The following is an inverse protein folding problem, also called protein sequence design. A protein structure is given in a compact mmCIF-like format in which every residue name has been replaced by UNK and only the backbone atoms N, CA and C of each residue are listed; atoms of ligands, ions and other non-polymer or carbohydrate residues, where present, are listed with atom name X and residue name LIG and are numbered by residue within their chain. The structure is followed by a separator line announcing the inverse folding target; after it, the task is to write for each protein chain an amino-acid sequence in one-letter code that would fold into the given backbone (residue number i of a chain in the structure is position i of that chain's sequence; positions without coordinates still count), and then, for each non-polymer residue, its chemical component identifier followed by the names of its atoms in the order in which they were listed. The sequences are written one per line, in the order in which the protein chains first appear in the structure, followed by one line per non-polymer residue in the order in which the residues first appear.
data_IF_900196266725
#
_entry.id   IF_900196266725
#
_cell.length_a   1.000
_cell.length_b   1.000
_cell.length_c   1.000
_cell.angle_alpha   90.00
_cell.angle_beta   90.00
_cell.angle_gamma   90.00
#
_symmetry.space_group_name_H-M   'P 1'
#
loop_
_entity.id
_entity.type
_entity.pdbx_description
1 polymer ?
#
# COMPACT_ATOMS: atom_id res chain seq x y z
N UNK A 1 -28.79 31.16 61.20
CA UNK A 1 -28.49 29.85 59.97
C UNK A 1 -28.05 30.12 58.87
N UNK A 2 -26.61 29.39 58.99
CA UNK A 2 -25.94 29.66 57.65
C UNK A 2 -25.79 28.84 56.69
N UNK A 3 -26.17 28.49 55.95
CA UNK A 3 -26.36 27.44 54.88
C UNK A 3 -25.37 27.00 54.32
N UNK A 4 -24.49 26.15 54.02
CA UNK A 4 -23.42 25.50 53.69
C UNK A 4 -24.09 25.53 51.99
N UNK A 5 -23.39 25.77 50.57
CA UNK A 5 -23.74 25.28 49.38
C UNK A 5 -22.57 24.20 49.35
N UNK A 6 -23.07 23.07 48.93
CA UNK A 6 -21.95 21.98 48.84
C UNK A 6 -22.02 22.25 47.26
N UNK A 7 -20.23 22.73 46.85
CA UNK A 7 -19.71 22.91 45.15
C UNK A 7 -19.96 21.29 44.93
N UNK A 8 -20.70 21.01 43.62
CA UNK A 8 -20.47 19.59 43.21
C UNK A 8 -19.39 19.70 42.14
N UNK A 9 -18.15 19.13 42.44
CA UNK A 9 -16.65 19.15 41.76
C UNK A 9 -17.47 18.06 40.61
N UNK A 10 -17.88 17.91 39.55
CA UNK A 10 -17.92 17.03 38.82
C UNK A 10 -16.08 16.55 37.92
N UNK A 11 -15.63 15.39 38.09
CA UNK A 11 -14.72 15.12 38.03
C UNK A 11 -14.68 14.80 36.68
N UNK A 12 -15.20 15.47 35.35
CA UNK A 12 -14.74 14.38 33.93
C UNK A 12 -13.38 13.74 34.02
N UNK A 13 -13.58 12.57 34.18
CA UNK A 13 -12.21 11.95 33.88
C UNK A 13 -12.31 11.72 32.02
N UNK A 14 -10.79 11.79 31.68
CA UNK A 14 -11.15 11.33 30.35
C UNK A 14 -11.09 10.24 30.13
N UNK A 15 -12.31 9.57 29.41
CA UNK A 15 -12.67 8.22 28.78
C UNK A 15 -11.20 7.84 27.88
N UNK A 16 -10.31 7.26 28.06
CA UNK A 16 -8.81 7.16 26.98
C UNK A 16 -9.69 5.88 26.79
N UNK A 17 -9.93 5.93 25.45
CA UNK A 17 -10.85 5.01 24.49
C UNK A 17 -9.31 4.34 24.13
N UNK A 18 -9.10 3.51 24.84
CA UNK A 18 -8.07 1.96 24.58
C UNK A 18 -8.60 1.13 23.61
N UNK A 19 -8.12 1.60 22.52
CA UNK A 19 -8.20 0.53 21.36
C UNK A 19 -8.00 -0.57 21.69
N UNK A 20 -9.11 -1.83 21.65
CA UNK A 20 -9.19 -2.82 22.64
C UNK A 20 -8.72 -3.79 21.62
N UNK A 21 -7.54 -4.35 21.84
CA UNK A 21 -5.99 -5.05 21.48
C UNK A 21 -6.55 -6.21 20.45
N UNK A 22 -6.29 -6.51 19.21
CA UNK A 22 -6.66 -7.29 18.48
C UNK A 22 -6.48 -8.73 18.79
N UNK A 23 -6.83 -9.65 19.19
CA UNK A 23 -6.79 -11.21 19.76
C UNK A 23 -6.80 -11.98 18.71
N UNK A 24 -6.35 -13.45 18.67
CA UNK A 24 -6.86 -14.64 18.19
C UNK A 24 -8.79 -14.89 17.57
N UNK A 25 -9.03 -14.64 18.86
CA UNK A 25 -10.33 -14.84 18.87
C UNK A 25 -11.15 -13.99 18.03
N UNK A 26 -10.76 -12.36 17.91
CA UNK A 26 -11.30 -11.50 17.24
C UNK A 26 -10.99 -11.70 15.51
N UNK A 27 -9.99 -11.99 15.10
CA UNK A 27 -9.83 -13.12 13.74
C UNK A 27 -10.54 -13.84 13.21
N UNK A 28 -10.87 -15.11 14.52
CA UNK A 28 -11.58 -15.98 14.46
C UNK A 28 -13.48 -15.86 14.03
N UNK A 29 -13.70 -14.68 14.65
CA UNK A 29 -15.40 -14.23 14.45
C UNK A 29 -15.29 -13.56 12.84
N UNK A 30 -14.36 -12.88 12.45
CA UNK A 30 -14.51 -12.90 11.10
C UNK A 30 -15.31 -13.21 9.84
N UNK A 31 -16.10 -12.63 9.05
CA UNK A 31 -16.59 -13.12 7.82
C UNK A 31 -15.52 -14.02 7.35
N UNK A 32 -15.96 -15.38 6.63
CA UNK A 32 -15.22 -16.09 6.33
C UNK A 32 -15.13 -15.91 4.73
N UNK A 33 -14.38 -15.62 3.73
CA UNK A 33 -13.88 -15.69 2.44
C UNK A 33 -14.27 -17.08 1.50
N UNK A 34 -15.51 -17.56 1.26
CA UNK A 34 -16.29 -18.37 0.57
C UNK A 34 -15.27 -18.73 -1.07
N UNK A 35 -14.29 -19.57 -1.35
CA UNK A 35 -13.46 -19.59 -2.53
C UNK A 35 -13.69 -21.28 -3.24
N UNK A 36 -14.45 -21.06 -3.97
CA UNK A 36 -14.13 -22.67 -4.90
C UNK A 36 -12.56 -23.53 -4.72
N UNK A 37 -11.81 -22.58 -5.41
CA UNK A 37 -10.29 -22.93 -4.90
C UNK A 37 -9.52 -21.98 -4.33
N UNK A 38 -8.42 -22.17 -3.66
CA UNK A 38 -7.81 -21.65 -3.20
C UNK A 38 -6.09 -21.12 -4.31
N UNK A 39 -5.82 -20.16 -4.88
CA UNK A 39 -4.64 -20.21 -5.56
C UNK A 39 -3.90 -18.95 -5.32
N UNK A 40 -2.91 -18.76 -4.89
CA UNK A 40 -2.14 -18.15 -4.63
C UNK A 40 -1.49 -17.03 -5.45
N UNK A 41 -1.99 -15.85 -5.61
CA UNK A 41 -1.77 -14.77 -6.59
C UNK A 41 -0.03 -14.40 -6.39
N UNK A 42 1.03 -15.12 -6.50
CA UNK A 42 1.93 -14.78 -6.18
C UNK A 42 2.75 -13.58 -7.32
N UNK A 43 2.22 -12.70 -7.41
CA UNK A 43 2.66 -11.68 -8.53
C UNK A 43 3.39 -9.74 -8.08
N UNK A 44 2.89 -9.63 -6.55
CA UNK A 44 3.42 -8.68 -6.23
C UNK A 44 3.69 -8.41 -4.83
N UNK A 45 3.30 -9.35 -4.20
CA UNK A 45 4.11 -9.23 -2.67
C UNK A 45 4.72 -11.12 -2.47
N UNK A 46 5.84 -10.68 -1.92
CA UNK A 46 6.60 -12.53 -1.42
C UNK A 46 5.55 -13.11 -0.79
N UNK A 47 5.37 -14.28 -0.70
CA UNK A 47 4.73 -14.95 0.23
C UNK A 47 5.02 -16.30 1.01
N UNK A 48 5.07 -16.39 2.01
CA UNK A 48 5.79 -17.24 2.97
C UNK A 48 4.27 -18.22 3.15
N UNK A 49 4.45 -19.81 2.38
CA UNK A 49 3.58 -20.72 2.89
C UNK A 49 3.96 -21.77 3.97
N UNK A 50 2.80 -21.65 4.94
CA UNK A 50 3.00 -22.79 5.72
C UNK A 50 2.50 -23.61 5.67
N UNK A 51 2.36 -24.62 4.58
CA UNK A 51 1.59 -25.69 4.61
C UNK A 51 1.58 -26.84 5.65
N UNK A 52 0.36 -27.26 5.54
CA UNK A 52 -0.14 -28.32 7.00
C UNK A 52 -1.31 -29.12 6.30
N UNK A 53 -0.92 -30.02 7.35
CA UNK A 53 -2.13 -31.31 7.13
C UNK A 53 -3.88 -30.87 6.77
N UNK A 54 -3.84 -32.05 6.52
CA UNK A 54 -6.00 -32.09 6.26
C UNK A 54 -6.22 -32.14 7.47
N UNK A 55 -7.05 -31.19 8.30
CA UNK A 55 -7.54 -31.59 9.38
C UNK A 55 -6.96 -31.26 10.66
N UNK A 56 -5.39 -31.01 10.36
CA UNK A 56 -4.57 -30.72 11.61
C UNK A 56 -3.82 -29.10 11.05
N UNK A 57 -3.27 -28.88 12.67
CA UNK A 57 -2.71 -27.82 12.33
C UNK A 57 -0.79 -28.06 12.45
N UNK A 58 -0.49 -29.46 12.07
CA UNK A 58 0.83 -30.06 11.85
C UNK A 58 1.12 -29.14 10.36
N UNK A 59 2.93 -28.85 10.78
CA UNK A 59 3.11 -27.98 9.36
C UNK A 59 4.04 -29.12 9.24
N UNK A 60 3.56 -29.17 7.67
CA UNK A 60 4.06 -29.74 6.74
C UNK A 60 5.63 -29.40 6.28
N UNK A 61 5.41 -28.16 5.92
CA UNK A 61 6.66 -27.39 5.26
C UNK A 61 6.19 -26.17 5.54
N UNK A 62 7.74 -25.57 5.89
CA UNK A 62 7.65 -23.81 5.64
C UNK A 62 9.00 -23.50 4.69
N UNK A 63 8.38 -22.41 3.62
CA UNK A 63 9.56 -22.20 2.94
C UNK A 63 9.73 -21.02 3.57
N UNK A 64 11.17 -20.78 2.81
CA UNK A 64 11.31 -19.04 3.17
C UNK A 64 11.31 -18.27 4.68
N UNK A 65 11.12 -18.91 5.90
CA UNK A 65 11.22 -18.63 7.05
C UNK A 65 11.86 -17.63 7.48
N UNK A 66 12.98 -17.61 6.84
CA UNK A 66 14.43 -16.84 7.21
C UNK A 66 13.87 -15.07 6.71
N UNK A 67 13.27 -15.26 5.63
CA UNK A 67 12.37 -13.63 5.22
C UNK A 67 11.80 -13.21 6.42
N UNK A 68 11.21 -13.92 6.90
CA UNK A 68 9.75 -13.01 7.51
C UNK A 68 10.47 -12.40 8.84
N UNK A 69 11.46 -12.60 9.73
CA UNK A 69 11.98 -11.98 10.44
C UNK A 69 12.07 -10.58 10.23
N UNK A 70 12.72 -9.74 9.54
CA UNK A 70 12.79 -8.88 9.01
C UNK A 70 11.77 -7.90 7.85
N UNK A 71 10.74 -8.50 7.49
CA UNK A 71 9.23 -8.22 6.54
C UNK A 71 8.43 -7.57 6.53
N UNK A 72 7.73 -6.96 5.94
CA UNK A 72 6.71 -6.08 6.47
C UNK A 72 5.64 -6.93 5.98
N UNK A 73 5.11 -7.42 6.97
CA UNK A 73 3.78 -8.16 6.59
C UNK A 73 2.53 -7.87 6.37
N UNK A 74 1.63 -7.84 5.64
CA UNK A 74 0.25 -7.02 4.54
C UNK A 74 -0.92 -7.93 5.21
N UNK A 75 -0.79 -9.26 4.61
CA UNK A 75 -1.65 -10.05 4.96
C UNK A 75 -1.29 -11.33 5.63
N UNK A 76 -2.36 -12.13 5.88
CA UNK A 76 -1.98 -13.40 6.47
C UNK A 76 -3.76 -14.15 5.91
N UNK A 77 -3.36 -15.03 5.23
CA UNK A 77 -4.41 -15.63 4.94
C UNK A 77 -4.63 -17.39 5.79
N UNK A 78 -5.67 -17.47 6.60
CA UNK A 78 -5.74 -19.00 6.83
C UNK A 78 -6.78 -19.81 5.59
N UNK A 79 -6.07 -20.66 5.28
CA UNK A 79 -6.60 -21.63 4.45
C UNK A 79 -7.12 -22.85 4.77
N UNK A 80 -8.48 -23.01 4.41
CA UNK A 80 -9.25 -24.58 4.48
C UNK A 80 -10.50 -24.70 3.80
N UNK A 81 -10.77 -25.89 4.38
CA UNK A 81 -11.89 -26.39 3.19
C UNK A 81 -13.24 -27.09 3.80
N UNK A 82 -14.04 -26.85 3.12
CA UNK A 82 -15.72 -27.06 4.08
C UNK A 82 -15.98 -28.26 3.93
N UNK A 83 -14.54 -28.78 4.65
CA UNK A 83 -15.06 -30.93 4.86
C UNK A 83 -14.15 -31.01 6.63
N UNK A 84 -14.86 -31.36 7.13
CA UNK A 84 -16.92 -31.82 6.91
C UNK A 84 -17.81 -30.56 6.94
N UNK A 85 -18.57 -30.56 5.91
CA UNK A 85 -19.75 -29.67 5.51
C UNK A 85 -20.08 -29.06 6.55
N UNK A 86 -19.92 -28.08 6.76
CA UNK A 86 -21.17 -26.86 8.07
C UNK A 86 -20.61 -27.20 9.10
N UNK A 87 -18.83 -28.00 9.80
CA UNK A 87 -18.61 -27.83 10.83
C UNK A 87 -17.83 -26.82 11.10
N UNK A 88 -18.00 -26.55 12.08
CA UNK A 88 -16.99 -25.27 12.53
C UNK A 88 -15.72 -25.34 13.19
N UNK A 89 -14.65 -24.62 12.38
CA UNK A 89 -13.27 -25.46 12.21
C UNK A 89 -12.37 -24.31 12.94
N UNK A 90 -13.37 -23.33 13.88
CA UNK A 90 -12.51 -22.08 15.03
C UNK A 90 -11.21 -22.63 15.47
N UNK A 91 -11.13 -23.85 16.48
CA UNK A 91 -10.90 -24.66 17.31
C UNK A 91 -9.63 -25.30 16.26
N UNK A 92 -9.40 -25.55 14.86
CA UNK A 92 -8.49 -26.21 14.21
C UNK A 92 -7.88 -24.36 13.91
N UNK A 93 -8.71 -23.96 13.03
CA UNK A 93 -8.01 -22.36 12.88
C UNK A 93 -7.13 -21.49 13.93
N UNK A 94 -7.70 -21.84 15.24
CA UNK A 94 -7.12 -21.24 16.12
C UNK A 94 -5.40 -21.80 16.26
N UNK A 95 -5.43 -23.63 16.26
CA UNK A 95 -4.13 -23.61 16.02
C UNK A 95 -3.12 -23.29 15.11
N UNK A 96 -3.76 -23.53 14.26
CA UNK A 96 -3.11 -22.50 12.74
C UNK A 96 -2.43 -21.19 13.22
N UNK A 97 -3.25 -20.52 13.56
CA UNK A 97 -3.09 -19.21 14.02
C UNK A 97 -1.43 -19.21 14.52
N UNK A 98 -1.83 -20.04 15.71
CA UNK A 98 -0.49 -20.19 16.79
C UNK A 98 0.34 -20.44 16.28
N UNK A 99 0.24 -21.48 15.35
CA UNK A 99 1.71 -22.15 14.31
C UNK A 99 2.00 -20.81 13.77
N UNK A 100 1.48 -19.97 13.28
CA UNK A 100 1.78 -18.96 12.78
C UNK A 100 2.95 -17.77 13.58
N UNK A 101 1.91 -17.96 14.20
CA UNK A 101 2.49 -16.92 15.68
C UNK A 101 4.03 -17.57 16.25
N UNK A 102 4.34 -18.60 16.24
CA UNK A 102 5.46 -19.58 16.63
C UNK A 102 6.96 -18.96 15.52
N UNK A 103 6.33 -18.38 14.47
CA UNK A 103 7.24 -18.11 13.84
C UNK A 103 7.51 -16.18 13.90
N UNK A 104 6.12 -15.76 13.88
CA UNK A 104 6.27 -14.28 14.08
C UNK A 104 5.85 -13.62 15.02
N UNK A 105 5.38 -13.27 16.18
CA UNK A 105 4.82 -12.91 17.06
C UNK A 105 3.63 -11.86 17.39
N UNK A 106 3.92 -11.05 16.20
CA UNK A 106 3.75 -9.20 16.32
C UNK A 106 2.23 -9.34 15.02
N UNK A 107 2.01 -10.65 15.04
CA UNK A 107 1.49 -10.85 13.35
C UNK A 107 -0.33 -10.47 14.04
N UNK A 108 -0.36 -11.07 14.46
CA UNK A 108 -2.00 -10.64 15.52
C UNK A 108 -1.90 -9.42 16.03
N UNK A 109 -1.04 -8.51 16.73
CA UNK A 109 -1.23 -7.45 17.32
C UNK A 109 -0.96 -6.24 16.57
N UNK A 110 -0.33 -6.16 15.28
CA UNK A 110 -0.05 -5.41 14.21
C UNK A 110 -1.68 -5.19 13.07
N UNK A 111 -2.16 -3.94 13.70
CA UNK A 111 -3.00 -4.00 13.01
C UNK A 111 -2.95 -3.48 11.48
N UNK A 112 -2.27 -3.40 11.23
CA UNK A 112 -1.67 -3.33 9.87
C UNK A 112 -1.43 -4.22 8.70
N UNK A 113 -1.55 -5.41 9.29
CA UNK A 113 -1.35 -6.82 8.90
C UNK A 113 -2.75 -7.06 8.84
N UNK A 114 -4.07 -7.16 7.53
CA UNK A 114 -5.17 -7.69 7.40
C UNK A 114 -5.49 -9.16 7.39
N UNK A 115 -6.68 -9.99 7.63
CA UNK A 115 -6.33 -11.56 8.07
C UNK A 115 -7.17 -11.91 7.42
N UNK A 116 -7.56 -12.94 6.96
CA UNK A 116 -8.44 -13.40 6.03
C UNK A 116 -9.19 -14.81 6.26
N UNK A 117 -9.72 -15.37 6.23
CA UNK A 117 -10.37 -16.55 6.62
C UNK A 117 -11.06 -17.41 5.58
N UNK A 118 -10.20 -18.25 4.86
CA UNK A 118 -10.68 -18.31 3.21
C UNK A 118 -11.16 -19.96 3.45
N UNK A 119 -11.80 -19.75 3.50
CA UNK A 119 -12.99 -21.40 3.35
C UNK A 119 -12.91 -22.19 1.72
N UNK A 120 -12.89 -22.85 1.61
CA UNK A 120 -12.37 -23.84 0.14
C UNK A 120 -14.06 -24.45 -0.64
N UNK A 121 -14.17 -24.42 -1.02
CA UNK A 121 -15.49 -25.26 -1.39
C UNK A 121 -15.98 -25.95 -2.45
N UNK A 122 -14.60 -26.39 -3.02
CA UNK A 122 -14.28 -27.57 -4.03
C UNK A 122 -14.18 -28.30 -3.61
N UNK A 123 -14.91 -29.56 -2.81
CA UNK A 123 -14.55 -30.66 -2.02
C UNK A 123 -15.87 -31.55 -1.33
N UNK A 124 -16.25 -31.81 -1.98
CA UNK A 124 -17.37 -32.86 -1.82
C UNK A 124 -17.33 -34.76 -0.85
N UNK A 125 -15.71 -34.69 -0.71
CA UNK A 125 -14.97 -35.67 0.39
C UNK A 125 -14.53 -35.32 0.62
N UNK A 126 -13.68 -36.47 1.72
CA UNK A 126 -12.41 -35.91 2.77
C UNK A 126 -11.44 -36.19 1.57
N UNK A 127 -11.20 -37.36 0.95
CA UNK A 127 -10.66 -37.52 -0.05
C UNK A 127 -10.05 -36.31 -1.27
N UNK A 128 -11.18 -35.88 -1.80
CA UNK A 128 -10.99 -34.27 -2.51
C UNK A 128 -10.56 -33.30 -1.36
N UNK A 129 -10.89 -33.00 -0.10
CA UNK A 129 -10.39 -32.04 0.72
C UNK A 129 -9.26 -32.22 0.61
N UNK A 130 -8.49 -33.62 1.29
CA UNK A 130 -6.95 -33.44 1.23
C UNK A 130 -6.29 -33.44 -0.06
N UNK A 131 -6.68 -33.05 -1.09
CA UNK A 131 -6.07 -33.01 -2.22
C UNK A 131 -5.84 -30.98 -2.38
N UNK A 132 -7.08 -30.45 -1.27
CA UNK A 132 -6.57 -28.70 -1.66
C UNK A 132 -5.91 -28.47 -0.60
N UNK A 133 -5.17 -26.82 -0.94
CA UNK A 133 -4.04 -26.62 0.33
C UNK A 133 -4.78 -26.32 1.66
N UNK A 134 -4.17 -26.54 2.67
CA UNK A 134 -4.42 -26.26 4.03
C UNK A 134 -3.25 -25.29 4.60
N UNK A 135 -3.61 -24.42 5.34
CA UNK A 135 -2.52 -23.90 6.43
C UNK A 135 -2.59 -22.37 6.53
N UNK A 136 -1.16 -21.46 6.22
CA UNK A 136 -1.22 -20.38 6.30
C UNK A 136 -0.42 -19.50 5.20
N UNK A 137 -0.91 -18.54 4.37
CA UNK A 137 -0.10 -18.04 3.67
C UNK A 137 0.06 -16.19 4.41
N UNK A 138 1.17 -15.96 4.27
CA UNK A 138 2.29 -14.76 5.13
C UNK A 138 2.16 -13.77 3.77
N UNK A 139 1.94 -12.97 3.45
CA UNK A 139 1.96 -11.90 2.23
C UNK A 139 2.91 -10.78 2.74
N UNK A 140 4.27 -10.92 2.46
CA UNK A 140 5.11 -9.37 2.31
C UNK A 140 5.53 -8.54 1.79
N UNK A 141 6.43 -8.02 2.08
CA UNK A 141 7.73 -7.12 1.65
C UNK A 141 8.65 -7.57 2.42
N UNK A 142 10.25 -8.13 1.55
CA UNK A 142 11.55 -8.16 2.54
C UNK A 142 11.56 -6.65 2.49
N UNK A 143 12.50 -6.40 3.73
CA UNK A 143 12.70 -5.11 4.28
C UNK A 143 14.23 -4.86 2.90
N UNK A 144 13.48 -3.46 2.92
CA UNK A 144 14.48 -2.35 1.73
C UNK A 144 16.04 -2.86 2.83
N UNK A 145 17.21 -3.67 1.73
CA UNK A 145 18.62 -3.15 2.47
C UNK A 145 19.41 -2.64 1.46
N UNK A 146 20.37 -2.82 1.67
CA UNK A 146 22.07 -2.43 0.85
C UNK A 146 22.01 -3.36 -0.28
N UNK A 147 22.34 -4.55 -0.28
CA UNK A 147 21.41 -5.45 -1.27
C UNK A 147 20.51 -5.67 -2.18
N UNK A 148 19.36 -4.98 -1.85
CA UNK A 148 18.22 -4.75 -2.49
C UNK A 148 18.60 -3.36 -3.39
N UNK A 149 18.78 -2.41 -2.74
CA UNK A 149 19.67 -1.37 -3.52
C UNK A 149 20.52 -1.70 -4.17
N UNK A 150 21.16 -2.16 -4.43
CA UNK A 150 22.53 -2.86 -5.80
C UNK A 150 21.55 -3.53 -6.31
N UNK A 151 20.67 -4.31 -6.25
CA UNK A 151 19.66 -5.11 -6.83
C UNK A 151 18.69 -4.13 -8.02
N UNK A 152 18.42 -3.15 -7.24
CA UNK A 152 17.15 -2.01 -8.10
C UNK A 152 17.87 -1.08 -9.09
N UNK A 153 19.14 -0.98 -8.54
CA UNK A 153 20.06 -0.09 -9.51
C UNK A 153 20.85 -1.06 -10.51
N UNK A 154 20.47 -2.16 -10.50
CA UNK A 154 21.17 -2.64 -11.78
C UNK A 154 19.97 -2.91 -12.52
N UNK A 155 18.55 -2.85 -12.07
CA UNK A 155 17.85 -2.90 -12.77
C UNK A 155 17.24 -1.51 -13.20
N UNK A 156 17.12 -0.64 -12.46
CA UNK A 156 16.90 0.46 -13.44
C UNK A 156 18.06 0.87 -14.79
N UNK A 157 19.59 0.81 -14.45
CA UNK A 157 20.45 0.59 -15.86
C UNK A 157 20.37 -0.34 -17.05
N UNK A 158 19.30 -1.40 -16.71
CA UNK A 158 19.06 -2.04 -17.29
C UNK A 158 17.86 -1.63 -18.05
N UNK A 159 16.88 -1.40 -17.77
CA UNK A 159 15.62 -0.79 -18.02
C UNK A 159 15.63 0.41 -18.49
N UNK A 160 16.18 1.12 -17.71
CA UNK A 160 15.84 2.52 -18.64
C UNK A 160 16.74 2.94 -19.92
N UNK A 161 16.08 3.68 -21.14
CA UNK A 161 16.52 4.01 -21.75
C UNK A 161 17.78 4.54 -21.44
N UNK A 162 19.09 4.48 -22.43
CA UNK A 162 20.14 5.42 -22.21
C UNK A 162 20.00 6.83 -22.98
N UNK A 163 18.80 6.86 -23.62
CA UNK A 163 18.95 8.29 -24.79
C UNK A 163 17.61 8.27 -25.00
N UNK A 164 16.78 9.37 -25.28
CA UNK A 164 15.56 9.84 -25.82
C UNK A 164 16.07 9.36 -27.55
N UNK A 165 16.43 8.72 -27.81
CA UNK A 165 16.52 8.44 -29.56
C UNK A 165 16.25 6.87 -29.49
N UNK A 166 15.88 6.26 -28.56
CA UNK A 166 15.65 5.17 -28.51
C UNK A 166 14.07 4.86 -28.03
N UNK A 167 13.43 4.85 -29.60
CA UNK A 167 12.06 4.27 -29.08
C UNK A 167 11.28 3.71 -27.95
N UNK A 168 10.74 3.87 -26.66
CA UNK A 168 10.22 3.07 -26.12
C UNK A 168 9.28 1.84 -26.93
N UNK A 169 9.71 0.40 -27.06
CA UNK A 169 9.05 -0.66 -27.92
C UNK A 169 8.01 -1.13 -27.34
N UNK A 170 6.55 -1.57 -27.39
CA UNK A 170 5.22 -1.97 -27.31
C UNK A 170 6.10 -3.23 -26.26
N UNK A 171 6.58 -4.03 -26.61
CA UNK A 171 7.24 -5.41 -26.05
C UNK A 171 7.79 -4.96 -24.77
N UNK A 172 8.57 -3.95 -24.59
CA UNK A 172 9.18 -3.58 -23.23
C UNK A 172 8.00 -2.79 -22.29
N UNK A 173 6.45 -2.63 -22.69
CA UNK A 173 5.70 -2.91 -21.84
C UNK A 173 4.75 -3.89 -21.61
N UNK A 174 5.34 -5.17 -21.93
CA UNK A 174 4.82 -6.52 -21.82
C UNK A 174 5.47 -7.26 -20.74
N UNK A 175 6.56 -6.32 -20.78
CA UNK A 175 7.36 -7.03 -19.22
C UNK A 175 7.13 -7.00 -18.12
N UNK A 176 6.15 -5.68 -17.54
CA UNK A 176 5.91 -5.53 -16.70
C UNK A 176 4.19 -5.99 -16.17
N UNK A 177 4.60 -7.03 -14.73
CA UNK A 177 3.41 -7.76 -14.14
C UNK A 177 2.64 -6.45 -14.14
N UNK A 178 2.97 -5.30 -13.07
CA UNK A 178 2.02 -4.49 -12.68
C UNK A 178 2.49 -3.23 -13.61
N UNK A 179 1.23 -2.82 -14.71
CA UNK A 179 0.74 -1.70 -15.37
C UNK A 179 0.27 -0.02 -14.57
N UNK A 180 0.30 -0.21 -13.65
CA UNK A 180 -0.13 1.03 -12.77
C UNK A 180 0.10 1.79 -13.31
N UNK A 181 1.19 2.65 -13.21
CA UNK A 181 1.47 4.25 -13.88
C UNK A 181 0.92 4.29 -15.38
N UNK A 182 1.35 3.56 -15.86
CA UNK A 182 1.42 3.66 -17.69
C UNK A 182 -0.13 3.28 -17.82
N UNK A 183 -0.96 2.32 -16.82
CA UNK A 183 -2.64 2.61 -17.50
C UNK A 183 -3.17 3.47 -17.03
N UNK A 184 -3.01 3.77 -15.90
CA UNK A 184 -3.51 5.42 -15.22
C UNK A 184 -2.99 6.79 -16.17
N UNK A 185 -1.87 6.90 -16.53
CA UNK A 185 -1.45 8.01 -18.04
C UNK A 185 -1.90 7.38 -18.95
N UNK A 186 -2.20 6.64 -19.78
CA UNK A 186 -3.18 6.10 -20.78
C UNK A 186 -4.93 6.73 -20.51
N UNK A 187 -5.35 6.09 -19.60
CA UNK A 187 -6.52 6.68 -19.31
C UNK A 187 -7.13 7.75 -18.97
N UNK A 188 -5.88 8.83 -18.33
CA UNK A 188 -6.31 9.56 -18.03
C UNK A 188 -5.57 10.86 -18.94
N UNK A 189 -5.62 11.18 -20.11
CA UNK A 189 -5.23 12.43 -21.31
C UNK A 189 -5.60 13.45 -20.63
N UNK A 190 -6.56 14.19 -19.87
CA UNK A 190 -7.00 14.45 -19.62
C UNK A 190 -6.43 15.90 -18.83
N UNK A 191 -5.57 15.12 -17.68
CA UNK A 191 -4.19 15.85 -17.07
C UNK A 191 -3.26 17.00 -17.78
N UNK A 192 -3.89 18.51 -17.68
CA UNK A 192 -3.00 19.22 -18.32
C UNK A 192 -2.36 19.91 -17.46
N UNK A 193 -1.13 20.84 -17.21
CA UNK A 193 -0.29 21.54 -16.61
C UNK A 193 -0.71 21.10 -15.05
N UNK A 194 -0.14 20.16 -15.31
CA UNK A 194 0.20 19.17 -13.91
C UNK A 194 1.37 19.07 -13.48
N UNK A 195 1.93 19.28 -12.08
CA UNK A 195 2.84 18.54 -11.40
C UNK A 195 3.18 16.85 -11.35
N UNK A 196 4.36 16.40 -11.57
CA UNK A 196 4.19 15.17 -11.31
C UNK A 196 5.36 15.28 -9.80
N UNK A 197 4.59 14.47 -8.83
CA UNK A 197 5.02 13.95 -7.49
C UNK A 197 5.25 13.15 -7.62
N UNK A 198 6.59 12.03 -7.30
CA UNK A 198 6.72 10.84 -7.57
C UNK A 198 7.71 10.51 -5.84
N UNK A 199 7.30 8.93 -5.30
CA UNK A 199 7.84 8.31 -4.31
C UNK A 199 8.71 7.32 -4.99
N UNK A 200 10.39 7.85 -5.37
CA UNK A 200 11.34 7.02 -5.56
C UNK A 200 11.90 6.16 -4.65
N UNK A 201 11.57 5.61 -3.66
CA UNK A 201 11.93 4.41 -2.68
C UNK A 201 12.43 3.10 -3.14
N UNK A 202 13.08 2.42 -2.81
CA UNK A 202 13.21 1.04 -3.45
C UNK A 202 12.10 0.09 -3.83
N UNK A 203 11.22 0.47 -3.33
CA UNK A 203 9.76 -0.06 -3.24
C UNK A 203 9.30 0.31 -4.33
N UNK A 204 9.66 1.39 -5.06
CA UNK A 204 9.00 1.81 -6.33
C UNK A 204 9.65 1.29 -7.82
N UNK A 205 10.71 0.54 -7.83
CA UNK A 205 11.27 0.64 -9.14
C UNK A 205 10.64 -0.05 -9.86
N UNK A 206 9.54 -1.08 -9.81
CA UNK A 206 9.31 -1.56 -11.34
C UNK A 206 7.93 -0.39 -11.55
N UNK A 207 7.76 0.82 -10.81
CA UNK A 207 6.79 1.82 -11.36
C UNK A 207 7.52 2.65 -11.48
N UNK A 208 8.62 2.89 -11.68
CA UNK A 208 9.54 4.05 -11.42
C UNK A 208 10.07 4.25 -13.29
N UNK A 209 10.62 3.07 -13.70
CA UNK A 209 10.70 2.57 -15.11
C UNK A 209 9.37 2.98 -15.95
N UNK A 210 8.23 2.13 -15.51
CA UNK A 210 7.24 2.99 -16.46
C UNK A 210 6.63 4.10 -15.96
N UNK A 211 7.19 5.24 -15.01
CA UNK A 211 7.72 6.32 -15.49
C UNK A 211 8.29 6.99 -16.48
N UNK A 212 9.19 6.64 -16.13
CA UNK A 212 10.50 6.61 -17.50
C UNK A 212 10.07 6.54 -18.73
N UNK A 213 9.40 5.70 -18.75
CA UNK A 213 8.35 5.09 -20.54
C UNK A 213 7.14 6.49 -21.07
N UNK A 214 6.61 6.66 -19.49
CA UNK A 214 5.40 7.61 -19.34
C UNK A 214 6.57 8.89 -19.94
N UNK A 215 7.05 9.74 -19.45
CA UNK A 215 7.95 10.51 -19.76
C UNK A 215 8.64 11.04 -21.09
N UNK A 216 9.39 9.74 -21.55
CA UNK A 216 9.73 9.40 -23.14
C UNK A 216 8.89 9.48 -24.15
N UNK A 217 7.58 9.02 -23.57
CA UNK A 217 6.54 9.32 -24.42
C UNK A 217 6.25 10.54 -24.73
N UNK A 218 5.68 11.13 -23.39
CA UNK A 218 5.90 12.73 -23.31
C UNK A 218 6.40 14.13 -24.42
N UNK A 219 8.00 13.01 -24.30
CA UNK A 219 8.71 13.92 -24.94
C UNK A 219 8.21 14.04 -26.30
N UNK A 220 8.05 12.90 -26.85
CA UNK A 220 7.23 12.88 -28.34
C UNK A 220 6.25 13.82 -28.63
N UNK A 221 5.75 14.98 -27.68
CA UNK A 221 5.17 15.69 -27.82
C UNK A 221 5.41 17.09 -27.00
N UNK A 222 7.00 16.92 -26.88
CA UNK A 222 7.71 18.29 -26.90
C UNK A 222 7.44 19.35 -25.59
N UNK A 223 6.58 18.70 -24.34
CA UNK A 223 6.28 19.23 -22.93
C UNK A 223 6.82 18.86 -22.02
N UNK A 224 7.08 20.53 -21.37
CA UNK A 224 7.85 20.62 -20.15
C UNK A 224 7.20 20.05 -18.82
N UNK A 225 7.98 19.38 -18.15
CA UNK A 225 7.68 18.48 -17.18
C UNK A 225 7.87 19.40 -15.79
N UNK A 226 7.19 19.44 -15.02
CA UNK A 226 7.09 19.86 -13.09
C UNK A 226 7.65 18.52 -12.64
N UNK A 227 9.05 17.89 -12.31
CA UNK A 227 9.19 16.83 -10.97
C UNK A 227 9.73 17.44 -9.95
N UNK A 228 9.01 16.34 -8.89
CA UNK A 228 9.27 16.37 -7.91
C UNK A 228 9.51 14.50 -7.21
N UNK A 229 10.68 14.50 -7.13
CA UNK A 229 11.05 13.08 -6.45
C UNK A 229 11.51 13.23 -5.28
N UNK A 230 10.92 12.33 -4.38
CA UNK A 230 11.00 11.96 -3.02
C UNK A 230 11.60 10.22 -2.52
N UNK A 231 12.91 10.65 -1.74
CA UNK A 231 13.45 9.48 -1.16
C UNK A 231 13.29 8.74 0.30
N UNK A 232 12.43 9.46 1.01
CA UNK A 232 12.21 9.77 2.63
C UNK A 232 12.99 10.32 3.34
N UNK A 233 13.81 11.49 2.91
CA UNK A 233 15.03 11.98 3.46
C UNK A 233 16.39 11.41 3.82
N UNK A 234 16.38 10.83 2.52
CA UNK A 234 17.80 10.95 2.40
C UNK A 234 18.96 10.02 3.15
N UNK A 235 18.55 9.03 3.29
CA UNK A 235 19.08 7.60 4.57
C UNK A 235 18.69 8.64 5.94
N UNK A 236 18.17 9.58 6.56
CA UNK A 236 18.21 9.71 7.48
C UNK A 236 17.51 9.06 8.36
N UNK A 237 18.46 8.54 9.65
CA UNK A 237 17.67 7.58 10.49
C UNK A 237 16.13 7.95 11.12
N UNK A 238 15.48 6.47 11.05
CA UNK A 238 13.89 6.87 11.28
C UNK A 238 13.43 7.51 12.56
N UNK A 239 13.95 7.59 13.62
CA UNK A 239 14.07 8.45 14.90
C UNK A 239 14.49 9.55 14.94
N UNK A 240 14.64 10.26 13.59
CA UNK A 240 15.09 11.71 12.97
C UNK A 240 14.03 12.26 12.18
N UNK A 241 13.15 11.45 11.30
CA UNK A 241 12.18 11.59 10.28
C UNK A 241 10.77 11.99 10.87
N UNK A 242 11.14 13.38 11.19
CA UNK A 242 10.07 14.45 11.94
C UNK A 242 8.96 15.47 10.83
N UNK A 243 7.87 14.81 10.78
CA UNK A 243 7.12 15.09 9.70
C UNK A 243 7.01 16.67 9.08
N UNK A 244 7.14 17.14 8.03
CA UNK A 244 7.21 18.35 7.34
C UNK A 244 8.83 19.05 7.22
N UNK A 245 9.66 17.90 7.92
CA UNK A 245 11.19 18.27 7.79
C UNK A 245 12.04 17.15 7.62
N UNK A 246 11.68 15.80 6.87
CA UNK A 246 12.32 14.88 7.05
C UNK A 246 13.15 14.76 5.56
N UNK A 247 12.61 15.87 4.54
CA UNK A 247 13.64 15.92 3.35
C UNK A 247 13.92 15.02 2.27
N UNK A 248 14.91 15.01 1.77
CA UNK A 248 15.22 14.03 0.69
C UNK A 248 14.40 14.52 -0.75
N UNK A 249 14.22 15.75 -0.78
CA UNK A 249 12.94 16.03 -1.85
C UNK A 249 13.81 16.47 -3.25
N UNK A 250 13.49 16.02 -4.23
CA UNK A 250 14.53 16.87 -5.33
C UNK A 250 13.48 17.23 -6.25
N UNK A 251 13.88 18.12 -7.26
CA UNK A 251 12.81 19.16 -8.13
C UNK A 251 13.34 19.36 -9.58
N UNK A 252 12.90 19.19 -10.66
CA UNK A 252 13.56 19.81 -11.71
C UNK A 252 12.09 20.50 -12.77
N UNK A 253 12.49 20.98 -13.72
CA UNK A 253 11.26 21.29 -14.41
C UNK A 253 12.24 20.94 -15.92
N UNK A 254 11.76 19.98 -16.85
CA UNK A 254 12.43 20.26 -17.93
C UNK A 254 11.65 19.07 -19.28
N UNK A 255 11.75 19.23 -20.20
CA UNK A 255 11.46 18.45 -21.64
C UNK A 255 12.57 17.99 -22.32
N UNK A 256 13.83 17.28 -21.02
CA UNK A 256 14.64 16.65 -21.30
C UNK A 256 14.94 14.75 -20.71
N UNK A 257 15.18 14.03 -21.42
CA UNK A 257 15.12 12.75 -20.79
C UNK A 257 16.19 12.75 -19.78
N UNK A 258 17.48 12.61 -20.31
CA UNK A 258 18.69 12.92 -19.91
C UNK A 258 18.64 13.99 -17.98
N UNK A 259 17.73 14.82 -18.34
CA UNK A 259 17.60 15.47 -17.11
C UNK A 259 16.55 14.56 -15.59
N UNK A 260 15.68 13.76 -16.45
CA UNK A 260 14.81 13.36 -15.53
C UNK A 260 15.39 11.90 -15.01
N UNK A 261 16.82 11.34 -15.94
CA UNK A 261 16.90 10.24 -15.37
C UNK A 261 18.42 10.83 -14.37
N UNK A 262 19.00 12.17 -14.59
CA UNK A 262 19.96 12.15 -13.77
C UNK A 262 18.90 12.78 -12.07
N UNK A 263 17.96 13.15 -12.52
CA UNK A 263 17.27 13.75 -11.27
C UNK A 263 16.90 12.48 -10.31
N UNK A 264 16.48 11.78 -11.42
CA UNK A 264 16.28 10.10 -10.18
C UNK A 264 17.52 9.64 -10.04
N UNK A 265 18.44 9.07 -10.47
CA UNK A 265 19.54 8.86 -9.95
C UNK A 265 20.13 9.75 -9.08
N UNK A 266 20.01 10.95 -8.98
CA UNK A 266 20.39 11.81 -7.33
C UNK A 266 19.99 11.28 -6.53
N UNK A 267 18.46 11.18 -6.84
CA UNK A 267 17.65 11.18 -5.63
C UNK A 267 17.46 9.60 -4.86
N UNK A 268 17.60 8.31 -5.78
CA UNK A 268 17.77 7.10 -5.48
C UNK A 268 19.39 7.17 -4.73
N UNK A 269 20.17 7.52 -5.79
CA UNK A 269 21.24 7.40 -5.05
C UNK A 269 21.70 8.07 -3.53
N UNK A 270 21.10 9.13 -2.89
CA UNK A 270 21.06 9.81 -1.56
C UNK A 270 19.92 9.04 -0.63
N UNK A 271 18.93 8.32 -1.44
CA UNK A 271 18.20 7.62 -0.12
C UNK A 271 17.82 6.51 -0.84
N UNK A 272 17.03 5.58 -0.50
CA UNK A 272 16.61 4.61 -0.69
C UNK A 272 14.94 4.39 -0.02
N UNK A 273 14.60 5.14 1.01
CA UNK A 273 13.69 4.58 2.17
C UNK A 273 14.47 4.39 3.60
N UNK A 274 14.02 3.74 4.19
CA UNK A 274 14.03 3.30 5.63
C UNK A 274 13.11 2.41 6.68
N UNK A 275 12.19 3.03 7.27
CA UNK A 275 11.28 2.46 7.37
C UNK A 275 9.80 2.47 6.71
N UNK A 276 8.57 1.96 7.11
CA UNK A 276 7.37 1.85 6.45
C UNK A 276 6.77 3.00 5.55
N UNK A 277 7.14 4.08 6.53
CA UNK A 277 5.83 5.23 6.15
C UNK A 277 7.03 6.20 5.46
N UNK A 278 6.17 7.20 5.02
CA UNK A 278 7.19 8.06 3.93
C UNK A 278 6.51 9.78 3.83
N UNK A 279 7.57 10.42 3.63
CA UNK A 279 7.50 12.08 3.52
C UNK A 279 6.41 12.27 2.53
N UNK A 280 5.29 11.56 2.28
CA UNK A 280 4.66 12.08 1.04
C UNK A 280 3.60 13.87 0.89
N UNK A 281 3.26 13.94 1.78
CA UNK A 281 2.62 15.41 2.20
C UNK A 281 3.77 16.33 1.53
N UNK A 282 4.85 16.51 2.21
CA UNK A 282 6.24 17.53 2.30
C UNK A 282 6.13 17.35 0.79
N UNK A 283 6.69 16.58 0.10
CA UNK A 283 6.62 16.29 -1.40
C UNK A 283 5.81 17.33 -2.48
N UNK A 284 4.44 17.30 -1.78
CA UNK A 284 2.96 17.64 -2.41
C UNK A 284 2.84 19.25 -1.97
N UNK A 285 3.84 19.37 -0.81
CA UNK A 285 3.45 20.40 -0.49
C UNK A 285 4.59 21.54 -0.94
N UNK A 286 5.87 20.60 -1.54
CA UNK A 286 7.06 21.38 -2.35
C UNK A 286 6.92 21.86 -3.66
N UNK A 287 5.98 20.88 -4.23
CA UNK A 287 5.41 20.88 -5.54
C UNK A 287 4.72 22.25 -5.77
N UNK A 288 3.43 22.09 -4.72
CA UNK A 288 2.68 23.23 -4.83
C UNK A 288 3.10 24.70 -4.48
N UNK A 289 4.74 24.69 -3.25
CA UNK A 289 5.48 25.59 -3.13
C UNK A 289 6.08 26.36 -4.58
N UNK A 290 6.72 25.31 -5.22
CA UNK A 290 7.50 26.35 -6.44
C UNK A 290 7.04 26.02 -7.65
N UNK A 291 5.67 25.19 -7.74
CA UNK A 291 4.99 25.42 -9.29
C UNK A 291 3.66 25.81 -8.75
N UNK A 292 3.58 26.98 -8.46
CA UNK A 292 2.03 27.83 -7.79
C UNK A 292 0.68 27.67 -9.22
N UNK A 293 1.49 27.36 -10.42
CA UNK A 293 0.88 28.16 -11.57
C UNK A 293 0.12 26.22 -12.27
N UNK A 294 0.46 25.09 -11.60
CA UNK A 294 0.30 24.01 -11.66
C UNK A 294 -1.51 23.79 -11.04
N UNK A 295 -2.31 23.19 -11.80
CA UNK A 295 -3.47 23.27 -11.73
C UNK A 295 -3.75 21.97 -10.68
N UNK A 296 -3.11 21.16 -10.56
CA UNK A 296 -2.90 19.37 -10.03
C UNK A 296 -2.10 18.99 -9.69
N UNK A 297 -1.84 18.26 -9.26
CA UNK A 297 -1.12 17.78 -8.44
C UNK A 297 -1.16 16.34 -8.87
N UNK A 298 -0.11 15.33 -9.86
CA UNK A 298 -0.17 13.75 -9.68
C UNK A 298 0.86 12.74 -8.47
N UNK A 299 0.43 12.81 -8.09
CA UNK A 299 1.30 11.63 -7.12
C UNK A 299 0.96 10.51 -7.29
N UNK A 300 2.40 9.60 -7.29
CA UNK A 300 2.77 8.48 -8.10
C UNK A 300 3.33 7.87 -5.79
N UNK A 301 2.34 7.03 -6.08
CA UNK A 301 2.78 6.31 -4.48
C UNK A 301 2.75 4.67 -4.17
N UNK A 302 3.63 4.30 -3.35
CA UNK A 302 3.25 2.46 -2.88
C UNK A 302 2.17 2.35 -2.20
N UNK A 303 1.19 1.94 -2.54
CA UNK A 303 0.00 1.70 -1.37
C UNK A 303 0.62 1.24 -0.14
N UNK A 304 1.65 0.59 -0.16
CA UNK A 304 1.91 -0.46 0.86
C UNK A 304 2.49 0.69 2.05
N UNK A 305 2.99 1.56 1.73
CA UNK A 305 3.42 2.75 3.22
C UNK A 305 2.43 3.87 3.08
N UNK A 306 2.36 3.63 4.24
CA UNK A 306 1.55 4.65 5.47
C UNK A 306 2.53 6.08 5.13
N UNK A 307 1.34 7.00 5.29
CA UNK A 307 2.12 8.80 4.71
C UNK A 307 2.14 9.26 6.44
N UNK A 308 3.66 9.53 6.30
CA UNK A 308 4.13 9.88 7.83
C UNK A 308 3.75 11.20 8.25
N UNK A 309 3.36 11.89 6.93
CA UNK A 309 2.98 13.04 7.72
C UNK A 309 1.54 13.94 7.31
N UNK A 310 0.61 12.64 7.08
CA UNK A 310 -0.74 12.92 6.84
C UNK A 310 -1.44 14.14 7.70
N UNK A 311 -0.57 14.41 9.33
CA UNK A 311 -1.09 15.85 9.70
C UNK A 311 -1.16 17.30 8.66
N UNK A 312 -0.28 17.01 7.68
CA UNK A 312 -0.33 18.10 6.54
C UNK A 312 -1.30 18.16 5.80
N UNK A 313 -2.15 17.61 5.27
CA UNK A 313 -2.94 17.65 4.45
C UNK A 313 -3.95 18.68 4.01
N UNK A 314 -4.15 18.87 5.29
CA UNK A 314 -4.99 20.42 5.40
C UNK A 314 -4.40 21.72 4.92
N UNK A 315 -2.84 21.47 4.78
CA UNK A 315 -2.05 22.47 4.01
C UNK A 315 -1.76 22.76 2.56
N UNK A 316 -2.31 21.26 2.20
CA UNK A 316 -2.74 21.13 0.45
C UNK A 316 -3.60 21.81 0.18
N UNK A 317 -3.46 22.70 -0.83
CA UNK A 317 -4.38 23.90 -1.33
C UNK A 317 -5.01 22.97 -2.86
N UNK A 318 -4.22 22.92 -3.53
CA UNK A 318 -4.35 22.03 -4.85
C UNK A 318 -5.02 19.99 -4.97
N UNK A 319 -5.94 20.07 -6.07
CA UNK A 319 -6.42 18.58 -5.90
C UNK A 319 -4.68 17.72 -6.49
N UNK A 320 -4.99 16.90 -5.51
CA UNK A 320 -4.39 15.59 -5.93
C UNK A 320 -4.69 14.22 -6.33
N UNK A 321 -4.05 14.32 -7.74
CA UNK A 321 -4.61 12.67 -8.32
C UNK A 321 -3.64 11.83 -8.09
N UNK A 322 -4.22 10.65 -7.23
CA UNK A 322 -3.06 10.03 -6.51
C UNK A 322 -3.09 8.61 -7.50
N UNK A 323 -1.84 8.80 -8.02
CA UNK A 323 -1.84 6.92 -8.88
C UNK A 323 -1.55 5.78 -8.12
N UNK A 324 -1.90 4.73 -7.43
CA UNK A 324 -1.63 4.41 -6.26
C UNK A 324 -1.37 3.10 -6.78
N UNK A 325 -0.12 2.58 -6.70
CA UNK A 325 0.95 1.57 -7.05
C UNK A 325 1.31 -0.12 -5.97
N UNK A 326 0.41 -1.02 -6.41
CA UNK A 326 0.33 -2.00 -5.83
C UNK A 326 -0.96 -2.50 -5.22
N UNK A 327 -1.64 -2.28 -5.89
CA UNK A 327 -3.31 -2.03 -4.65
C UNK A 327 -4.08 -3.15 -5.35
N UNK A 328 -3.33 -4.53 -5.04
CA UNK A 328 -4.20 -5.68 -5.48
C UNK A 328 -4.44 -6.05 -4.21
N UNK A 329 -4.51 -6.33 -2.89
CA UNK A 329 -5.05 -6.65 -1.67
C UNK A 329 -5.92 -5.44 -1.37
N UNK A 330 -5.67 -4.02 -1.33
CA UNK A 330 -6.55 -3.24 -0.82
C UNK A 330 -5.85 -2.16 -1.60
N UNK A 331 -6.76 -1.17 -1.15
CA UNK A 331 -6.26 0.18 -1.42
C UNK A 331 -6.21 1.35 0.15
N UNK A 332 -4.63 2.08 0.27
CA UNK A 332 -4.50 2.34 1.36
C UNK A 332 -5.62 3.71 1.93
N UNK A 333 -6.53 3.58 2.98
CA UNK A 333 -7.30 4.55 3.23
C UNK A 333 -6.49 6.07 3.63
N UNK A 334 -5.44 5.70 3.77
CA UNK A 334 -4.75 7.06 3.68
C UNK A 334 -4.68 7.80 2.70
N UNK A 335 -4.56 7.43 1.64
CA UNK A 335 -4.19 8.13 0.45
C UNK A 335 -5.93 8.53 -0.30
N UNK A 336 -7.05 7.26 0.01
CA UNK A 336 -8.37 7.88 -0.16
C UNK A 336 -8.61 8.44 0.41
N UNK A 337 -8.16 9.17 1.87
CA UNK A 337 -8.44 10.68 2.08
C UNK A 337 -7.49 11.90 1.93
N UNK A 338 -6.24 11.14 1.36
CA UNK A 338 -5.73 12.76 0.72
C UNK A 338 -6.67 13.37 -0.38
N UNK A 339 -6.70 12.20 -1.02
CA UNK A 339 -7.21 12.36 -2.66
C UNK A 339 -9.09 13.56 -2.07
N UNK A 340 -9.27 12.54 -0.91
CA UNK A 340 -11.04 13.08 -0.24
C UNK A 340 -10.54 14.84 -0.18
N UNK A 341 -9.66 14.85 0.77
CA UNK A 341 -9.47 16.18 1.06
C UNK A 341 -9.07 17.66 0.62
N UNK A 342 -8.34 16.92 -0.69
CA UNK A 342 -7.51 17.64 -1.66
C UNK A 342 -8.89 18.21 -2.69
N UNK A 343 -10.37 17.29 -3.23
CA UNK A 343 -11.00 17.15 -4.08
C UNK A 343 -10.69 16.63 -5.04
N UNK A 344 -9.38 16.01 -5.13
CA UNK A 344 -8.31 15.10 -6.12
C UNK A 344 -9.27 14.08 -6.36
N UNK A 345 -8.25 12.83 -6.69
CA UNK A 345 -9.05 11.23 -7.04
C UNK A 345 -8.22 10.30 -6.89
N UNK A 346 -8.41 8.70 -6.89
CA UNK A 346 -7.36 7.76 -6.96
C UNK A 346 -7.52 7.18 -7.61
N UNK A 347 -6.43 6.80 -8.47
CA UNK A 347 -6.26 5.68 -9.56
C UNK A 347 -5.09 4.51 -9.25
N UNK A 348 -6.16 3.78 -9.61
CA UNK A 348 -5.40 1.92 -9.71
C UNK A 348 -5.03 1.47 -11.01
N UNK A 349 -4.66 0.10 -11.29
CA UNK A 349 -4.42 0.18 -12.53
C UNK A 349 -5.73 -0.11 -13.25
N UNK A 350 -6.55 -0.69 -12.91
CA UNK A 350 -7.85 -0.70 -13.49
C UNK A 350 -9.49 0.29 -13.15
N UNK A 351 -9.04 0.88 -12.38
CA UNK A 351 -10.04 1.34 -11.59
C UNK A 351 -9.61 2.82 -11.70
N UNK A 352 -10.84 4.02 -11.83
CA UNK A 352 -10.38 5.07 -11.07
C UNK A 352 -11.42 5.58 -9.96
N UNK A 353 -11.46 5.83 -9.12
CA UNK A 353 -12.12 6.64 -7.92
C UNK A 353 -12.02 7.85 -8.05
N UNK A 354 -13.07 8.57 -8.50
CA UNK A 354 -13.23 9.95 -8.87
C UNK A 354 -14.05 10.62 -7.70
N UNK A 355 -14.48 11.68 -7.63
CA UNK A 355 -15.87 12.97 -6.95
C UNK A 355 -15.43 12.06 -5.41
N UNK A 356 -14.51 11.73 -4.94
CA UNK A 356 -14.03 11.61 -3.42
C UNK A 356 -14.87 12.49 -2.21
N UNK A 357 -14.59 13.47 -2.99
CA UNK A 357 -15.17 14.55 -1.82
C UNK A 357 -16.70 14.50 -1.93
N UNK A 358 -17.47 14.16 -2.67
CA UNK A 358 -18.95 14.39 -2.91
C UNK A 358 -19.45 12.87 -1.77
N UNK A 359 -18.69 11.73 -1.58
CA UNK A 359 -19.48 10.40 -0.47
C UNK A 359 -19.74 11.57 0.53
N UNK A 360 -20.78 10.84 1.21
CA UNK A 360 -21.83 11.38 2.28
C UNK A 360 -21.18 10.20 3.22
N UNK A 361 -21.42 10.53 4.53
CA UNK A 361 -21.31 9.85 5.79
C UNK A 361 -21.85 8.58 5.67
N UNK A 362 -20.97 7.49 6.26
CA UNK A 362 -22.31 6.11 5.97
C UNK A 362 -22.10 5.67 4.69
N UNK A 363 -21.81 6.11 3.99
CA UNK A 363 -21.83 5.43 2.23
C UNK A 363 -20.70 4.59 2.05
N UNK A 364 -21.01 3.34 1.89
CA UNK A 364 -20.29 2.60 1.61
C UNK A 364 -20.16 2.33 0.09
N UNK A 365 -18.66 1.68 -0.15
CA UNK A 365 -18.27 1.23 -1.68
C UNK A 365 -17.26 -0.02 -1.63
N UNK A 366 -17.12 0.06 -2.88
CA UNK A 366 -16.05 -0.87 -2.82
C UNK A 366 -14.94 -0.44 -3.75
N UNK A 367 -13.25 -0.65 -3.52
CA UNK A 367 -12.48 -0.30 -4.60
C UNK A 367 -11.19 -0.97 -4.46
N UNK A 368 -11.15 -1.58 -5.51
CA UNK A 368 -9.46 -2.82 -5.49
C UNK A 368 -10.10 -4.09 -4.94
N UNK A 369 -11.60 -4.90 -4.61
CA UNK A 369 -11.39 -5.40 -3.96
C UNK A 369 -11.79 -5.42 -2.86
N UNK A 370 -12.00 -4.30 -1.38
CA UNK A 370 -12.23 -3.75 -0.69
C UNK A 370 -12.60 -3.21 -0.82
N UNK A 371 -14.43 -3.56 0.67
CA UNK A 371 -14.98 -2.37 0.82
C UNK A 371 -14.78 -1.56 1.73
N UNK A 372 -15.35 -0.18 1.84
CA UNK A 372 -14.91 0.87 2.27
C UNK A 372 -16.02 1.61 2.88
N UNK A 373 -16.07 2.77 4.13
CA UNK A 373 -17.20 3.33 4.48
C UNK A 373 -16.65 4.91 5.05
N UNK A 374 -17.85 5.34 4.81
CA UNK A 374 -17.49 6.99 4.99
C UNK A 374 -17.65 7.00 6.71
N UNK A 375 -16.85 6.96 7.84
CA UNK A 375 -17.31 7.20 9.15
C UNK A 375 -16.55 8.42 9.85
N UNK A 376 -16.91 9.40 10.34
CA UNK A 376 -16.47 10.21 10.80
C UNK A 376 -15.62 11.56 9.87
N UNK A 377 -16.48 11.44 8.53
CA UNK A 377 -15.89 11.86 7.39
C UNK A 377 -14.58 11.71 6.51
N UNK A 378 -14.11 10.46 7.42
CA UNK A 378 -12.80 9.96 6.75
C UNK A 378 -13.48 8.44 6.39
N UNK A 379 -12.89 7.91 4.99
CA UNK A 379 -12.72 6.84 4.34
C UNK A 379 -11.70 5.34 5.48
N UNK A 380 -12.57 4.52 5.77
CA UNK A 380 -12.20 3.66 6.48
C UNK A 380 -12.46 2.32 5.67
N UNK A 381 -11.19 1.08 6.37
CA UNK A 381 -11.80 -0.13 5.81
C UNK A 381 -13.32 -0.75 6.42
N UNK A 382 -13.78 -1.39 5.53
CA UNK A 382 -15.21 -2.30 6.30
C UNK A 382 -14.96 -3.21 6.29
N UNK A 383 -15.51 -4.11 6.72
CA UNK A 383 -15.47 -5.50 6.94
C UNK A 383 -17.37 -5.66 7.38
N UNK A 384 -18.00 -5.98 6.34
CA UNK A 384 -19.36 -6.48 7.05
C UNK A 384 -19.44 -7.84 8.32
N UNK A 385 -19.68 -7.38 9.18
CA UNK A 385 -19.88 -8.16 10.56
C UNK A 385 -21.14 -8.75 10.31
#
# INVERSE_FOLDING_TARGET
MHSFVALLLLVVLPLVVTGQKRTVETILNQQEVKKKRYRLDAGYLDAIVINMSFGEAAVVSMMDKANLKEATVFQVDIVYTDYPKGVDLNNLNKQRILKALEARKDLVIDRNVAWKLIRQMDCGSEAEAKTLFHGVVIHYKKGQTEKVRETDQVFYDSILPKSDSVPAKAEQLKQFRDTTVTAVFRRNKQWKNATVVADVTGSMSPYISQLALWFLYKLNHKEVTNLVLFNDGDNLKNELKVPGKTGGIYTKSTDNYRDFVELLQLTTSMGFGGDMQENAVEAILKAQELYPDSKEIIFIADNYAPIRDAGLISNVKKPVRVVLCGTHLFANSQYLNLARKTGGSVHSMEQDLIDLSKLVEGKVFTFNRQMYIIKNGEIIPYERT
#
